data_IF_092584723162
#
_entry.id   IF_092584723162
#
_cell.length_a   1.000
_cell.length_b   1.000
_cell.length_c   1.000
_cell.angle_alpha   90.00
_cell.angle_beta   90.00
_cell.angle_gamma   90.00
#
_symmetry.space_group_name_H-M   'P 1'
#
loop_
_entity.id
_entity.type
_entity.pdbx_description
1 polymer ?
#
# COMPACT_ATOMS: atom_id res chain seq x y z
N UNK A 1 22.23 0.68 30.74
CA UNK A 1 21.55 -0.06 29.67
C UNK A 1 21.92 0.44 28.86
N UNK A 2 22.47 -0.44 27.41
CA UNK A 2 23.67 -0.27 26.31
C UNK A 2 22.63 0.17 25.42
N UNK A 3 22.36 1.02 24.72
CA UNK A 3 21.81 1.29 23.57
C UNK A 3 21.92 0.70 22.05
N UNK A 4 22.70 0.01 22.32
CA UNK A 4 23.42 -1.29 21.26
C UNK A 4 22.11 -2.37 20.71
N UNK A 5 20.98 -2.60 21.62
CA UNK A 5 19.99 -3.80 21.07
C UNK A 5 18.93 -3.12 20.72
N UNK A 6 18.89 -1.73 20.97
CA UNK A 6 17.79 -1.33 19.58
C UNK A 6 18.05 -1.02 18.30
N UNK A 7 18.86 -0.66 17.80
CA UNK A 7 19.92 0.05 16.36
C UNK A 7 19.46 -1.59 15.75
N UNK A 8 19.68 -2.64 16.48
CA UNK A 8 20.00 -4.21 15.74
C UNK A 8 18.69 -4.35 15.19
N UNK A 9 17.53 -4.16 15.56
CA UNK A 9 15.81 -4.48 15.18
C UNK A 9 15.13 -3.95 14.45
N UNK A 10 16.15 -2.46 13.86
CA UNK A 10 15.30 -1.88 13.26
C UNK A 10 15.48 -2.07 11.16
N UNK A 11 16.65 -2.66 11.35
CA UNK A 11 16.82 -3.03 9.88
C UNK A 11 16.46 -4.33 9.13
N UNK A 12 15.79 -4.65 9.31
CA UNK A 12 14.87 -6.09 8.94
C UNK A 12 14.23 -5.46 7.98
N UNK A 13 14.41 -5.55 6.88
CA UNK A 13 13.80 -5.13 5.54
C UNK A 13 12.24 -5.72 4.95
N UNK A 14 11.21 -5.55 4.72
CA UNK A 14 10.35 -6.37 4.55
C UNK A 14 10.46 -7.59 3.34
N UNK A 15 11.56 -7.34 2.51
CA UNK A 15 12.13 -8.36 1.61
C UNK A 15 13.24 -9.70 2.09
N UNK A 16 13.58 -9.10 3.74
CA UNK A 16 14.33 -10.35 4.19
C UNK A 16 13.68 -11.72 4.35
N UNK A 17 14.67 -12.67 4.49
CA UNK A 17 13.58 -14.26 4.58
C UNK A 17 13.14 -14.24 5.87
N UNK A 18 14.02 -13.68 7.11
CA UNK A 18 13.49 -13.45 8.59
C UNK A 18 11.98 -12.39 8.56
N UNK A 19 11.86 -11.68 7.26
CA UNK A 19 10.84 -10.89 8.05
C UNK A 19 9.70 -11.20 7.76
N UNK A 20 9.45 -12.90 7.42
CA UNK A 20 8.36 -13.89 7.07
C UNK A 20 8.12 -14.53 7.94
N UNK A 21 8.50 -14.52 9.25
CA UNK A 21 8.80 -15.26 10.22
C UNK A 21 8.11 -14.01 11.29
N UNK A 22 8.02 -12.45 11.52
CA UNK A 22 8.08 -11.80 12.10
C UNK A 22 6.87 -10.80 11.88
N UNK A 23 6.49 -10.98 10.58
CA UNK A 23 5.27 -9.98 10.06
C UNK A 23 4.40 -11.09 10.03
N UNK A 24 3.22 -10.66 10.46
CA UNK A 24 1.97 -11.02 10.23
C UNK A 24 0.71 -9.65 9.31
N UNK A 25 0.20 -10.51 8.46
CA UNK A 25 -0.51 -9.66 7.40
C UNK A 25 -2.01 -10.07 7.67
N UNK A 26 -2.77 -8.95 8.51
CA UNK A 26 -4.32 -9.64 8.36
C UNK A 26 -5.12 -8.20 7.14
N UNK A 27 -6.38 -8.16 7.37
CA UNK A 27 -7.05 -7.65 6.44
C UNK A 27 -7.27 -6.17 6.47
N UNK A 28 -7.12 -5.55 7.78
CA UNK A 28 -6.40 -4.13 7.83
C UNK A 28 -5.42 -3.79 8.76
N UNK A 29 -4.65 -4.24 8.57
CA UNK A 29 -3.65 -3.97 9.36
C UNK A 29 -2.17 -5.05 9.37
N UNK A 30 -1.22 -4.70 9.96
CA UNK A 30 0.38 -5.19 10.01
C UNK A 30 0.46 -5.67 11.15
N UNK A 31 0.59 -6.51 12.05
CA UNK A 31 2.04 -6.86 13.26
C UNK A 31 3.00 -7.29 13.10
N UNK A 32 3.87 -6.16 13.74
CA UNK A 32 5.81 -7.33 14.17
C UNK A 32 5.51 -6.93 15.35
N UNK A 33 6.85 -7.16 15.85
CA UNK A 33 7.45 -7.38 17.24
C UNK A 33 7.28 -5.68 17.77
N UNK A 34 7.01 -4.85 17.16
CA UNK A 34 6.70 -3.38 17.65
C UNK A 34 5.63 -3.04 17.80
N UNK A 35 4.53 -3.58 17.10
CA UNK A 35 2.79 -3.53 16.93
C UNK A 35 2.43 -3.68 16.05
N UNK A 36 0.95 -2.70 16.01
CA UNK A 36 -0.34 -2.96 15.35
C UNK A 36 -0.01 -1.67 13.87
N UNK A 37 0.15 -1.53 12.83
CA UNK A 37 0.32 -0.71 11.84
C UNK A 37 -1.03 -0.91 10.93
N UNK A 38 -2.27 0.24 11.14
CA UNK A 38 -3.16 -0.27 10.50
C UNK A 38 -2.99 0.48 9.07
N UNK A 39 -3.99 -0.29 7.84
CA UNK A 39 -3.67 0.38 6.56
C UNK A 39 -4.39 1.77 6.68
N UNK A 40 -3.75 2.47 5.77
CA UNK A 40 -4.59 4.14 5.56
C UNK A 40 -5.63 4.13 4.69
N UNK A 41 -6.67 4.55 4.53
CA UNK A 41 -7.87 4.59 3.91
C UNK A 41 -7.83 5.63 3.12
N UNK A 42 -7.69 4.20 1.62
CA UNK A 42 -7.53 4.69 0.06
C UNK A 42 -8.24 6.33 -0.15
N UNK A 43 -9.29 6.46 0.12
CA UNK A 43 -10.26 7.14 -0.23
C UNK A 43 -9.75 8.76 1.01
N UNK A 44 -8.79 9.62 -0.08
CA UNK A 44 -8.86 10.64 0.25
C UNK A 44 -9.71 11.88 -0.55
N UNK A 45 -10.22 12.89 0.33
CA UNK A 45 -10.63 13.86 -0.54
C UNK A 45 -9.74 14.54 -1.29
N UNK A 46 -10.82 15.17 -2.53
CA UNK A 46 -9.52 16.10 -3.37
C UNK A 46 -10.19 17.28 -3.13
N UNK A 47 -9.80 18.01 -2.66
CA UNK A 47 -10.26 19.47 -2.85
C UNK A 47 -9.67 20.38 -4.00
N UNK A 48 -10.29 21.40 -3.96
CA UNK A 48 -10.35 22.55 -5.40
C UNK A 48 -8.94 22.27 -5.60
N UNK A 49 -8.30 22.99 -4.65
CA UNK A 49 -6.59 23.53 -4.09
C UNK A 49 -6.26 22.82 -3.59
N UNK A 50 -5.05 22.24 -3.71
CA UNK A 50 -4.19 21.54 -3.04
C UNK A 50 -3.38 21.96 -2.32
N UNK A 51 -2.40 21.88 -1.40
CA UNK A 51 -1.11 22.66 -0.16
C UNK A 51 -0.46 22.13 -0.81
N UNK A 52 0.13 20.39 -1.55
CA UNK A 52 1.37 20.12 -1.86
C UNK A 52 1.16 19.51 -2.83
N UNK A 53 2.08 19.29 -3.64
CA UNK A 53 2.22 18.64 -5.09
C UNK A 53 2.25 16.99 -4.59
N UNK A 54 2.16 16.89 -3.49
CA UNK A 54 2.31 14.94 -2.91
C UNK A 54 0.37 14.68 -2.81
N UNK A 55 -0.49 15.62 -2.29
CA UNK A 55 -1.71 15.23 -2.91
C UNK A 55 -2.23 15.33 -3.39
N UNK A 56 -1.55 15.28 -4.75
CA UNK A 56 -2.41 14.75 -6.14
C UNK A 56 -1.70 13.30 -6.15
N UNK A 57 -1.01 12.53 -5.62
CA UNK A 57 -0.69 11.40 -5.40
C UNK A 57 -1.94 10.46 -4.64
N UNK A 58 -2.46 9.42 -5.94
CA UNK A 58 -3.48 8.42 -5.39
C UNK A 58 -4.36 9.03 -6.15
N UNK A 59 -5.70 8.62 -5.94
CA UNK A 59 -7.42 8.39 -7.14
C UNK A 59 -6.72 8.53 -8.38
N UNK A 60 -5.99 7.56 -8.72
CA UNK A 60 -5.51 7.88 -10.69
C UNK A 60 -6.83 7.10 -10.84
N UNK A 61 -7.54 8.01 -12.33
CA UNK A 61 -8.89 7.61 -12.92
C UNK A 61 -8.41 5.90 -13.42
N UNK A 62 -9.66 5.09 -13.22
CA UNK A 62 -9.92 3.96 -13.05
C UNK A 62 -10.79 4.06 -15.21
N UNK A 63 -9.65 3.99 -15.94
CA UNK A 63 -10.34 3.98 -17.22
C UNK A 63 -10.89 2.81 -18.10
N UNK A 64 -12.17 2.76 -18.67
CA UNK A 64 -12.86 1.56 -19.41
C UNK A 64 -11.82 1.11 -20.47
N UNK A 65 -12.01 0.36 -20.74
CA UNK A 65 -10.94 -0.24 -22.28
C UNK A 65 -12.34 0.00 -23.04
N UNK A 66 -12.74 0.53 -24.39
CA UNK A 66 -13.32 0.32 -25.03
C UNK A 66 -13.08 -0.41 -26.33
N UNK A 67 -11.76 -0.75 -26.31
CA UNK A 67 -11.43 -1.48 -28.41
C UNK A 67 -10.69 -2.33 -28.09
N UNK A 68 -9.81 -2.99 -27.21
CA UNK A 68 -9.32 -4.19 -26.80
C UNK A 68 -10.53 -5.29 -26.74
N UNK A 69 -10.97 -5.21 -25.64
CA UNK A 69 -12.55 -5.75 -25.23
C UNK A 69 -12.70 -6.79 -26.23
N UNK A 70 -13.19 -5.94 -27.24
CA UNK A 70 -14.50 -6.00 -28.07
C UNK A 70 -13.40 -6.52 -29.67
N UNK A 71 -12.05 -6.23 -30.02
CA UNK A 71 -10.94 -6.96 -30.43
C UNK A 71 -10.50 -8.73 -30.09
N UNK A 72 -11.14 -9.27 -29.00
CA UNK A 72 -10.78 -10.18 -28.49
C UNK A 72 -12.15 -10.64 -28.33
N UNK A 73 -13.46 -10.34 -27.99
CA UNK A 73 -14.48 -11.35 -27.72
C UNK A 73 -15.18 -11.46 -26.66
N UNK A 74 -14.46 -10.11 -25.72
CA UNK A 74 -14.38 -10.23 -24.12
C UNK A 74 -15.65 -9.18 -23.99
N UNK A 75 -16.86 -9.58 -23.13
CA UNK A 75 -18.15 -9.33 -23.00
C UNK A 75 -18.15 -8.65 -21.71
N UNK A 76 -17.40 -9.03 -20.64
CA UNK A 76 -16.81 -7.99 -19.77
C UNK A 76 -16.22 -6.58 -19.47
N UNK A 77 -16.80 -5.84 -18.64
CA UNK A 77 -16.45 -4.65 -18.37
C UNK A 77 -15.10 -4.60 -17.69
N UNK A 78 -14.28 -3.93 -18.90
CA UNK A 78 -12.65 -4.10 -18.51
C UNK A 78 -12.15 -2.24 -18.27
N UNK A 79 -11.78 -2.09 -16.79
CA UNK A 79 -11.62 -1.00 -16.44
C UNK A 79 -10.35 -1.02 -15.65
#
# INVERSE_FOLDING_TARGET
MPASQIEEMSDIKPWDPQAKELIKWHEDEVEDNFGHYKFASIIKEQPKILNSMLEAIGNTPLVKLNRIPEEYGIECNIC
#
